data_IF_048312266824
#
_entry.id   IF_048312266824
#
_cell.length_a   1.000
_cell.length_b   1.000
_cell.length_c   1.000
_cell.angle_alpha   90.00
_cell.angle_beta   90.00
_cell.angle_gamma   90.00
#
_symmetry.space_group_name_H-M   'P 1'
#
loop_
_entity.id
_entity.type
_entity.pdbx_description
1 polymer ?
#
# COMPACT_ATOMS: atom_id res chain seq x y z
N UNK A 1 0.57 14.61 -24.23
CA UNK A 1 1.34 14.17 -22.70
C UNK A 1 1.73 15.10 -21.88
N UNK A 2 1.19 15.32 -20.47
CA UNK A 2 1.39 16.02 -19.60
C UNK A 2 1.88 15.62 -18.39
N UNK A 3 2.97 15.84 -17.77
CA UNK A 3 2.92 15.76 -16.42
C UNK A 3 2.14 16.07 -15.28
N UNK A 4 1.56 15.84 -14.21
CA UNK A 4 0.91 16.31 -13.79
C UNK A 4 1.58 16.31 -11.92
N UNK A 5 2.34 15.92 -11.35
CA UNK A 5 3.63 15.90 -10.40
C UNK A 5 4.67 14.92 -10.43
N UNK A 6 5.61 14.92 -10.14
CA UNK A 6 7.30 14.89 -10.27
C UNK A 6 7.46 15.05 -8.52
N UNK A 7 7.68 14.00 -8.33
CA UNK A 7 8.36 13.49 -7.18
C UNK A 7 9.89 13.19 -6.82
N UNK A 8 10.38 13.93 -5.97
CA UNK A 8 12.10 13.66 -6.32
C UNK A 8 12.24 12.36 -5.66
N UNK A 9 13.22 12.06 -4.12
CA UNK A 9 14.03 11.09 -3.75
C UNK A 9 13.03 10.02 -3.27
N UNK A 10 11.79 9.60 -3.92
CA UNK A 10 10.34 8.85 -3.59
C UNK A 10 10.59 7.60 -4.54
N UNK A 11 10.18 6.46 -4.02
CA UNK A 11 9.50 5.54 -5.86
C UNK A 11 8.10 5.84 -5.22
N UNK A 12 7.15 5.95 -6.42
CA UNK A 12 5.75 5.76 -6.45
C UNK A 12 5.67 4.13 -7.16
N UNK A 13 5.00 3.83 -6.33
CA UNK A 13 4.55 2.53 -6.81
C UNK A 13 2.90 1.87 -7.48
N UNK A 14 1.80 2.56 -7.19
CA UNK A 14 0.65 2.16 -7.42
C UNK A 14 -0.20 3.30 -6.91
N UNK A 15 -1.34 3.60 -8.14
CA UNK A 15 -2.06 4.49 -7.84
C UNK A 15 -3.63 3.74 -7.43
N UNK A 16 -4.96 4.78 -7.33
CA UNK A 16 -6.02 4.40 -7.34
C UNK A 16 -7.03 6.03 -6.91
N UNK A 17 -8.19 5.68 -7.79
CA UNK A 17 -8.81 6.81 -8.07
C UNK A 17 -10.18 6.54 -6.89
N UNK A 18 -10.51 7.63 -6.34
CA UNK A 18 -12.29 7.98 -5.94
C UNK A 18 -12.59 9.24 -6.19
N UNK A 19 -13.49 9.52 -7.02
CA UNK A 19 -14.06 10.68 -7.04
C UNK A 19 -13.10 11.62 -8.09
N UNK A 20 -12.65 12.70 -7.56
CA UNK A 20 -11.91 13.48 -8.47
C UNK A 20 -10.42 13.91 -7.18
N UNK A 21 -10.13 12.40 -6.67
CA UNK A 21 -8.68 12.19 -6.00
C UNK A 21 -8.09 10.88 -6.29
N UNK A 22 -6.81 11.44 -6.56
CA UNK A 22 -5.63 10.29 -6.52
C UNK A 22 -5.08 10.03 -5.64
N UNK A 23 -5.23 8.62 -5.26
CA UNK A 23 -4.63 8.17 -4.07
C UNK A 23 -3.07 7.60 -4.67
N UNK A 24 -2.27 7.70 -4.21
CA UNK A 24 -0.48 6.59 -4.13
C UNK A 24 -0.43 6.35 -3.23
N UNK A 25 0.02 4.80 -3.52
CA UNK A 25 1.40 4.80 -2.81
C UNK A 25 3.12 5.17 -2.99
N UNK A 26 3.86 5.34 -1.82
CA UNK A 26 5.12 5.89 -1.94
C UNK A 26 5.79 4.89 -0.98
N UNK A 27 6.81 4.06 -2.22
CA UNK A 27 7.55 2.77 -0.98
C UNK A 27 9.22 3.72 -0.43
N UNK A 28 9.21 5.01 -0.66
CA UNK A 28 9.94 5.48 0.44
C UNK A 28 11.84 5.37 -0.41
N UNK A 29 12.98 6.59 -0.44
CA UNK A 29 13.66 5.78 -0.92
C UNK A 29 15.14 4.17 -0.25
N UNK A 30 15.43 3.80 -0.61
CA UNK A 30 16.31 2.68 -0.36
C UNK A 30 16.70 3.32 1.29
N UNK A 31 16.54 2.36 2.13
CA UNK A 31 16.23 1.00 2.48
C UNK A 31 14.35 0.84 2.83
N UNK A 32 13.66 1.47 2.26
CA UNK A 32 12.24 1.96 2.17
C UNK A 32 11.60 1.75 3.87
N UNK A 33 12.09 2.42 4.72
CA UNK A 33 11.57 2.08 6.30
C UNK A 33 10.37 2.73 6.65
N UNK A 34 9.38 2.15 7.41
CA UNK A 34 8.18 2.47 7.47
C UNK A 34 7.66 3.84 7.37
N UNK A 35 8.41 4.69 8.21
CA UNK A 35 8.52 5.68 8.33
C UNK A 35 8.61 6.89 6.89
N UNK A 36 9.00 5.88 5.95
CA UNK A 36 9.42 6.82 4.61
C UNK A 36 8.20 6.31 3.77
N UNK A 37 7.88 5.25 3.82
CA UNK A 37 6.39 4.57 3.19
C UNK A 37 5.70 5.57 3.56
N UNK A 38 4.95 5.86 2.53
CA UNK A 38 3.42 6.36 2.79
C UNK A 38 2.41 6.06 1.91
N UNK A 39 1.29 6.83 2.25
CA UNK A 39 0.19 7.00 0.74
C UNK A 39 -0.25 8.68 1.22
N UNK A 40 -0.19 9.21 -0.15
CA UNK A 40 -0.71 10.72 -0.30
C UNK A 40 -2.06 10.89 -1.58
N UNK A 41 -2.37 12.10 -1.55
CA UNK A 41 -3.78 12.34 -2.29
C UNK A 41 -3.20 13.74 -2.43
N UNK A 42 -3.74 13.59 -3.93
CA UNK A 42 -3.91 14.61 -5.41
C UNK A 42 -4.96 14.35 -5.77
N UNK A 43 -5.02 15.96 -6.63
CA UNK A 43 -6.30 16.25 -7.71
C UNK A 43 -5.61 16.13 -9.40
N UNK A 44 -6.39 15.36 -10.05
CA UNK A 44 -5.59 15.07 -11.36
C UNK A 44 -5.19 16.61 -12.28
N UNK A 45 -5.67 18.06 -11.68
CA UNK A 45 -4.99 19.37 -12.19
C UNK A 45 -4.02 19.61 -10.45
N UNK A 46 -3.30 19.29 -9.46
CA UNK A 46 -2.68 19.62 -8.52
C UNK A 46 -1.30 19.20 -8.55
N UNK A 47 -0.24 19.97 -8.59
CA UNK A 47 1.51 20.08 -8.66
C UNK A 47 1.74 19.39 -7.15
N UNK A 48 0.72 19.61 -6.10
CA UNK A 48 0.85 18.99 -4.98
C UNK A 48 0.25 17.99 -4.17
N UNK A 49 1.10 17.03 -3.38
CA UNK A 49 0.05 15.95 -2.85
C UNK A 49 -0.01 15.93 -1.63
N UNK A 50 -0.65 15.71 -0.95
CA UNK A 50 -0.98 15.57 0.60
C UNK A 50 -0.69 14.21 1.63
N UNK A 51 0.25 14.35 2.08
CA UNK A 51 0.24 12.81 3.15
C UNK A 51 -0.58 12.27 4.02
N UNK A 52 -1.59 11.06 3.94
CA UNK A 52 -2.63 11.13 4.62
C UNK A 52 -2.39 9.75 5.42
N UNK A 53 -1.29 9.13 5.61
CA UNK A 53 -0.66 8.18 5.95
C UNK A 53 0.84 7.53 5.86
N UNK A 54 1.69 7.39 7.11
CA UNK A 54 2.68 6.85 6.74
C UNK A 54 3.06 5.91 7.90
N UNK A 55 4.03 4.87 8.05
CA UNK A 55 4.06 3.58 8.24
C UNK A 55 4.36 2.24 8.00
N UNK A 56 4.40 1.97 6.09
CA UNK A 56 4.68 1.06 5.80
C UNK A 56 5.78 0.45 4.94
N UNK A 57 6.96 -0.58 5.53
CA UNK A 57 7.82 -0.74 4.46
C UNK A 57 7.71 -1.24 3.01
N UNK A 58 8.08 -0.46 1.99
CA UNK A 58 8.00 -0.82 0.73
C UNK A 58 6.52 -0.72 0.18
N UNK A 59 6.09 -0.09 0.49
CA UNK A 59 4.60 0.26 0.16
C UNK A 59 4.48 -0.10 -1.52
N UNK A 60 3.79 -1.24 -2.19
CA UNK A 60 4.17 -1.53 -3.42
C UNK A 60 2.57 -1.12 -4.44
N UNK A 61 1.55 -0.91 -3.05
CA UNK A 61 0.39 -0.52 -3.63
C UNK A 61 -0.69 0.25 -2.99
N UNK A 62 -1.41 0.68 -3.31
CA UNK A 62 -3.18 1.33 -2.33
C UNK A 62 -3.91 0.68 -3.80
N UNK A 63 -5.04 0.42 -2.50
CA UNK A 63 -6.64 0.18 -2.96
C UNK A 63 -7.99 0.97 -2.26
N UNK A 64 -8.87 0.87 -2.43
CA UNK A 64 -10.12 1.42 -1.88
C UNK A 64 -10.76 0.21 -2.21
N UNK A 65 -11.64 -0.78 -0.64
CA UNK A 65 -12.37 -1.11 -0.74
C UNK A 65 -14.05 -0.85 -0.92
N UNK A 66 -15.14 -1.77 -1.24
CA UNK A 66 -16.24 -1.17 -1.80
C UNK A 66 -16.62 -0.10 -0.91
N UNK A 67 -16.54 0.53 0.23
CA UNK A 67 -16.85 1.19 1.61
C UNK A 67 -15.90 2.55 1.07
N UNK A 68 -14.98 2.88 0.50
CA UNK A 68 -13.86 3.57 0.13
C UNK A 68 -12.86 4.08 1.29
N UNK A 69 -12.97 3.01 2.08
CA UNK A 69 -11.59 2.86 2.76
C UNK A 69 -10.37 2.46 2.15
N UNK A 70 -9.36 2.98 2.78
CA UNK A 70 -8.12 3.02 2.18
C UNK A 70 -7.02 1.92 2.37
N UNK A 71 -6.78 0.87 1.60
CA UNK A 71 -5.47 0.22 2.25
C UNK A 71 -3.65 0.37 1.13
N UNK A 72 -2.99 0.03 1.89
CA UNK A 72 -2.03 0.00 0.94
C UNK A 72 -1.20 -1.44 1.32
N UNK A 73 -0.29 -2.00 0.51
CA UNK A 73 0.20 -2.85 0.19
C UNK A 73 1.57 -3.03 0.70
N UNK A 74 2.07 -3.53 1.85
CA UNK A 74 3.92 -3.17 1.88
C UNK A 74 4.40 -4.61 1.31
N UNK A 75 5.54 -4.32 0.69
CA UNK A 75 5.74 -5.78 -0.12
C UNK A 75 6.75 -6.50 1.23
N UNK A 76 6.76 -5.94 2.19
CA UNK A 76 8.27 -6.12 3.34
C UNK A 76 9.22 -5.73 3.62
N UNK A 77 9.94 -6.01 5.07
CA UNK A 77 11.01 -5.84 4.88
C UNK A 77 12.10 -5.45 4.07
N UNK A 78 12.65 -4.56 3.83
CA UNK A 78 13.92 -4.59 2.69
C UNK A 78 14.93 -5.33 3.57
N UNK A 79 16.01 -5.63 2.79
CA UNK A 79 17.40 -6.52 2.97
C UNK A 79 18.15 -5.67 3.56
N UNK A 80 18.95 -5.77 4.46
CA UNK A 80 20.07 -4.53 4.51
C UNK A 80 21.80 -5.07 3.38
N UNK A 81 21.27 -3.59 3.09
CA UNK A 81 22.51 -3.84 1.83
C UNK A 81 21.91 -4.12 0.37
N UNK A 82 20.47 -4.17 0.43
CA UNK A 82 19.73 -4.64 -1.42
C UNK A 82 19.79 -3.50 -1.99
N UNK A 83 20.02 -3.21 -2.93
CA UNK A 83 20.02 -2.30 -4.28
C UNK A 83 18.75 -2.57 -4.83
N UNK A 84 18.19 -0.67 -5.05
CA UNK A 84 16.49 -0.56 -5.73
C UNK A 84 16.39 -1.98 -6.70
N UNK A 85 15.14 -2.05 -6.48
CA UNK A 85 14.71 -3.02 -7.61
C UNK A 85 14.86 -4.73 -6.61
N UNK A 86 15.17 -4.55 -5.27
CA UNK A 86 15.52 -5.95 -4.95
C UNK A 86 14.57 -5.87 -4.29
N UNK A 87 13.65 -7.36 -3.88
CA UNK A 87 12.48 -7.63 -3.57
C UNK A 87 12.48 -7.73 -1.49
N UNK A 88 11.57 -7.59 -1.36
CA UNK A 88 11.59 -7.49 0.38
C UNK A 88 11.91 -9.20 0.66
N UNK A 89 12.63 -9.27 1.93
CA UNK A 89 12.81 -10.79 2.93
C UNK A 89 11.24 -11.07 2.63
N UNK A 90 11.24 -12.37 2.45
CA UNK A 90 10.17 -13.31 2.09
C UNK A 90 9.64 -13.43 3.18
N UNK A 91 7.94 -13.61 3.22
CA UNK A 91 7.40 -13.38 4.45
C UNK A 91 7.00 -12.76 5.67
N UNK A 92 7.57 -11.36 4.72
CA UNK A 92 7.61 -9.89 5.85
C UNK A 92 7.00 -9.17 5.47
N UNK A 93 5.88 -9.08 4.18
CA UNK A 93 4.95 -8.48 3.55
C UNK A 93 3.47 -8.66 4.32
N UNK A 94 2.75 -7.44 4.27
CA UNK A 94 1.49 -7.08 4.98
C UNK A 94 0.06 -6.09 4.29
N UNK A 95 -0.72 -6.40 4.42
CA UNK A 95 -1.78 -5.93 3.95
C UNK A 95 -2.55 -4.93 5.00
N UNK A 96 -2.35 -3.35 4.52
CA UNK A 96 -2.50 -2.37 5.97
C UNK A 96 -3.91 -1.75 5.46
N UNK A 97 -4.62 -0.90 6.69
CA UNK A 97 -5.19 -0.44 6.05
C UNK A 97 -4.93 1.45 6.68
N UNK A 98 -5.43 2.10 6.12
CA UNK A 98 -5.08 3.78 6.65
C UNK A 98 -6.06 4.11 7.71
N UNK A 99 -5.18 4.51 9.04
CA UNK A 99 -6.42 4.82 9.96
C UNK A 99 -6.66 6.68 9.84
N UNK A 100 -7.64 7.39 10.62
CA UNK A 100 -7.88 8.43 10.35
C UNK A 100 -7.16 9.23 11.04
N UNK A 101 -6.41 8.81 11.99
CA UNK A 101 -4.97 8.98 13.05
C UNK A 101 -3.68 9.70 11.76
N UNK A 102 -3.34 9.31 10.64
CA UNK A 102 -2.73 9.28 9.50
C UNK A 102 -1.53 7.42 10.28
N UNK A 103 -1.61 6.64 10.55
CA UNK A 103 -0.87 5.42 11.01
C UNK A 103 -1.69 4.80 10.65
N UNK A 104 -0.94 3.69 9.63
CA UNK A 104 -1.60 2.44 8.92
C UNK A 104 -1.55 0.95 10.40
N UNK A 105 -2.50 0.07 10.40
CA UNK A 105 -2.22 -0.46 10.82
C UNK A 105 -2.54 -1.74 10.24
N UNK A 106 -1.80 -3.31 10.22
CA UNK A 106 -1.41 -4.29 9.65
C UNK A 106 -2.71 -5.14 9.72
N UNK A 107 -3.41 -5.22 8.80
CA UNK A 107 -4.78 -6.21 8.99
C UNK A 107 -4.23 -7.73 8.80
N UNK A 108 -3.14 -7.76 7.64
CA UNK A 108 -2.51 -9.28 7.59
C UNK A 108 -1.34 -9.44 7.52
N UNK A 109 -0.24 -10.23 7.95
CA UNK A 109 0.84 -9.92 7.87
C UNK A 109 1.30 -11.52 7.37
N UNK A 110 2.29 -11.34 7.08
CA UNK A 110 3.26 -12.52 6.51
C UNK A 110 2.81 -13.05 5.02
N UNK A 111 2.52 -11.85 4.09
CA UNK A 111 2.74 -11.71 3.10
C UNK A 111 4.02 -12.07 2.73
N UNK A 112 3.87 -13.34 1.47
CA UNK A 112 5.12 -13.38 0.54
C UNK A 112 5.18 -12.75 -0.50
N UNK A 113 6.32 -11.53 -0.47
CA UNK A 113 7.06 -10.54 -1.10
C UNK A 113 5.38 -10.09 -2.29
N UNK A 114 4.41 -9.53 -1.73
CA UNK A 114 2.98 -9.18 -2.47
C UNK A 114 3.78 -8.03 -3.15
N UNK A 115 3.07 -8.05 -4.61
CA UNK A 115 3.35 -7.21 -5.32
C UNK A 115 2.59 -6.39 -5.80
N UNK A 116 0.67 -6.76 -5.76
CA UNK A 116 -0.60 -5.68 -6.30
C UNK A 116 -1.37 -6.65 -5.37
N UNK A 117 -2.72 -5.78 -5.22
CA UNK A 117 -3.64 -6.32 -4.77
C UNK A 117 -5.07 -5.50 -5.59
N UNK A 118 -6.24 -6.41 -5.59
CA UNK A 118 -7.70 -5.05 -5.65
C UNK A 118 -8.52 -5.97 -4.31
N UNK A 119 -9.86 -5.56 -4.53
CA UNK A 119 -10.91 -5.65 -3.51
C UNK A 119 -12.48 -6.54 -4.62
N UNK A 120 -12.63 -7.88 -4.06
CA UNK A 120 -13.57 -8.24 -4.21
C UNK A 120 -14.31 -8.34 -3.49
N UNK A 121 -15.75 -7.35 -2.98
CA UNK A 121 -16.50 -7.43 -2.15
C UNK A 121 -15.75 -7.68 -1.02
N UNK A 122 -15.78 -8.28 0.12
CA UNK A 122 -15.05 -7.72 1.05
C UNK A 122 -13.84 -8.83 1.47
N UNK A 123 -13.42 -9.47 0.70
CA UNK A 123 -12.28 -10.08 0.21
C UNK A 123 -10.99 -9.48 -0.79
N UNK A 124 -9.88 -9.33 -0.14
CA UNK A 124 -8.97 -8.97 -1.18
C UNK A 124 -8.02 -10.25 -1.94
N UNK A 125 -7.92 -9.85 -2.80
CA UNK A 125 -6.93 -10.90 -3.81
C UNK A 125 -5.76 -10.33 -4.53
N UNK A 126 -4.73 -11.03 -3.85
CA UNK A 126 -3.17 -10.37 -3.40
C UNK A 126 -2.25 -11.23 -4.24
N UNK A 127 -1.45 -10.27 -5.08
CA UNK A 127 -0.44 -11.06 -5.90
C UNK A 127 0.99 -11.37 -5.32
N UNK A 128 1.80 -12.13 -5.23
CA UNK A 128 3.15 -12.51 -4.86
C UNK A 128 3.84 -12.39 -6.09
N UNK A 129 4.85 -12.51 -5.67
CA UNK A 129 6.02 -11.96 -6.61
C UNK A 129 6.59 -13.54 -6.92
N UNK A 130 6.20 -14.81 -6.97
CA UNK A 130 6.37 -16.19 -7.68
C UNK A 130 5.48 -15.76 -8.49
N UNK A 131 3.96 -15.44 -8.89
CA UNK A 131 2.90 -15.49 -9.37
C UNK A 131 1.50 -16.25 -9.08
N UNK A 132 2.10 -16.16 -7.81
CA UNK A 132 0.70 -17.22 -6.91
C UNK A 132 -0.43 -15.94 -6.83
N UNK A 133 -1.69 -15.92 -6.46
CA UNK A 133 -2.83 -14.84 -6.05
C UNK A 133 -3.32 -15.40 -4.74
N UNK A 134 -3.76 -14.85 -3.53
CA UNK A 134 -3.63 -15.13 -2.90
C UNK A 134 -5.31 -14.55 -2.81
N UNK A 135 -6.47 -14.90 -2.36
CA UNK A 135 -7.61 -14.35 -1.64
C UNK A 135 -7.67 -14.33 0.01
N UNK A 136 -7.65 -13.09 0.82
CA UNK A 136 -8.14 -13.06 1.95
C UNK A 136 -9.54 -12.72 1.81
N UNK A 137 -10.01 -13.60 3.05
CA UNK A 137 -11.47 -13.21 3.33
C UNK A 137 -11.75 -12.20 4.52
N UNK A 138 -12.32 -11.47 4.39
CA UNK A 138 -13.29 -10.73 5.71
C UNK A 138 -12.14 -9.52 6.05
N UNK A 139 -11.67 -9.02 4.89
CA UNK A 139 -10.17 -7.93 5.57
C UNK A 139 -10.94 -6.95 4.75
N UNK A 140 -12.13 -6.14 4.55
CA UNK A 140 -13.00 -5.18 4.60
C UNK A 140 -13.91 -5.02 5.25
N UNK A 141 -13.26 -4.46 6.31
CA UNK A 141 -14.21 -4.01 7.30
C UNK A 141 -14.51 -5.62 8.39
N UNK A 142 -13.73 -5.86 9.98
CA UNK A 142 -14.26 -6.32 10.48
C UNK A 142 -15.52 -5.95 10.72
N UNK A 143 -16.86 -6.89 11.31
CA UNK A 143 -17.68 -7.10 11.28
C UNK A 143 -18.02 -6.78 12.85
N UNK A 144 -18.34 -5.89 13.17
CA UNK A 144 -18.18 -5.60 15.31
C UNK A 144 -19.07 -7.72 15.49
N UNK A 145 -18.01 -7.73 15.80
CA UNK A 145 -18.27 -9.30 16.26
C UNK A 145 -17.20 -9.83 16.57
N UNK A 146 -16.62 -10.57 17.73
CA UNK A 146 -14.79 -10.59 18.68
C UNK A 146 -14.04 -11.35 17.73
N UNK A 147 -13.18 -10.91 18.04
CA UNK A 147 -11.57 -12.00 17.56
C UNK A 147 -12.09 -13.06 18.20
N UNK A 148 -11.65 -14.17 16.57
CA UNK A 148 -11.62 -15.35 17.32
C UNK A 148 -10.28 -15.97 17.30
#
# INVERSE_FOLDING_TARGET
>A
MSEVIAFNNIVPTGLVVSQNKIYMAEAGPVPHLPKDGKIVVFRPNSSEATTIASGGPLLVGVELDPRNRLYGLAQGKFPEGGAEGDPALPNTGALMVANANGRPTALVRYLDQPTSFLFIGESAYVVGLAGDIWKIDNVSCPTNGPAH
#
